data_IF_505296354497
#
_entry.id   IF_505296354497
#
_cell.length_a   1.000
_cell.length_b   1.000
_cell.length_c   1.000
_cell.angle_alpha   90.00
_cell.angle_beta   90.00
_cell.angle_gamma   90.00
#
_symmetry.space_group_name_H-M   'P 1'
#
loop_
_entity.id
_entity.type
_entity.pdbx_description
1 polymer ?
#
# COMPACT_ATOMS: atom_id res chain seq x y z
N UNK A 1 64.13 -7.63 -71.98
CA UNK A 1 63.52 -6.73 -71.16
C UNK A 1 62.21 -7.26 -71.24
N UNK A 2 61.77 -7.76 -69.93
CA UNK A 2 59.71 -7.53 -69.44
C UNK A 2 60.04 -8.41 -68.31
N UNK A 3 60.25 -7.44 -67.36
CA UNK A 3 59.75 -7.70 -65.47
C UNK A 3 58.25 -8.03 -65.39
N UNK A 4 57.87 -9.39 -65.42
CA UNK A 4 56.28 -9.41 -64.88
C UNK A 4 55.91 -9.19 -63.60
N UNK A 5 55.39 -8.05 -63.39
CA UNK A 5 54.98 -7.58 -61.92
C UNK A 5 53.76 -8.16 -61.45
N UNK A 6 53.79 -9.30 -60.83
CA UNK A 6 52.82 -9.99 -60.18
C UNK A 6 51.66 -9.08 -59.16
N UNK A 7 50.60 -8.40 -59.49
CA UNK A 7 49.70 -7.65 -58.17
C UNK A 7 48.57 -8.52 -58.26
N UNK A 8 48.90 -8.69 -56.45
CA UNK A 8 47.86 -9.45 -55.92
C UNK A 8 46.68 -8.45 -55.41
N UNK A 9 45.35 -8.52 -56.38
CA UNK A 9 44.12 -7.74 -55.74
C UNK A 9 44.19 -8.17 -54.40
N UNK A 10 44.15 -7.47 -53.66
CA UNK A 10 43.31 -7.93 -52.19
C UNK A 10 42.24 -7.60 -52.43
N UNK A 11 40.90 -8.04 -51.84
CA UNK A 11 39.87 -8.13 -52.08
C UNK A 11 39.35 -7.67 -50.60
N UNK A 12 39.36 -5.92 -50.56
CA UNK A 12 38.15 -5.32 -49.12
C UNK A 12 37.32 -5.45 -48.64
N UNK A 13 37.29 -6.74 -48.02
CA UNK A 13 35.96 -6.66 -47.16
C UNK A 13 35.60 -6.08 -46.49
N UNK A 14 34.68 -4.94 -46.86
CA UNK A 14 34.44 -4.03 -46.02
C UNK A 14 33.24 -4.57 -44.96
N UNK A 15 33.66 -4.47 -43.94
CA UNK A 15 33.04 -4.96 -42.83
C UNK A 15 32.41 -3.73 -42.03
N UNK A 16 31.35 -3.23 -42.51
CA UNK A 16 30.80 -2.70 -42.10
C UNK A 16 30.48 -2.93 -40.37
N UNK A 17 30.60 -2.29 -39.57
CA UNK A 17 30.11 -2.46 -38.24
C UNK A 17 28.29 -2.53 -37.60
N UNK A 18 28.02 -3.19 -37.67
CA UNK A 18 26.50 -3.45 -37.44
C UNK A 18 26.40 -2.77 -36.22
N UNK A 19 26.05 -1.70 -36.05
CA UNK A 19 26.05 -1.17 -34.41
C UNK A 19 24.71 -1.81 -33.97
N UNK A 20 24.62 -2.68 -33.03
CA UNK A 20 23.47 -2.93 -32.65
C UNK A 20 23.05 -2.13 -31.43
N UNK A 21 21.77 -1.37 -32.16
CA UNK A 21 20.90 -0.17 -31.55
C UNK A 21 20.52 -0.86 -30.97
N UNK A 22 20.60 -0.64 -29.48
CA UNK A 22 19.77 -1.55 -28.50
C UNK A 22 18.45 0.08 -28.35
N UNK A 23 17.17 -0.63 -28.29
CA UNK A 23 16.38 0.17 -27.92
C UNK A 23 16.75 0.96 -26.11
N UNK A 24 17.11 2.33 -26.08
CA UNK A 24 17.33 2.52 -24.35
C UNK A 24 15.91 3.33 -24.06
N UNK A 25 14.58 2.60 -24.92
CA UNK A 25 13.59 3.31 -24.82
C UNK A 25 12.79 2.44 -22.98
N UNK A 26 13.54 3.18 -21.77
CA UNK A 26 13.13 2.59 -20.63
C UNK A 26 11.97 3.84 -20.10
N UNK A 27 11.35 2.72 -19.74
CA UNK A 27 9.63 3.66 -19.01
C UNK A 27 9.39 4.17 -18.24
N UNK A 28 11.38 4.51 -17.45
CA UNK A 28 11.91 5.63 -16.84
C UNK A 28 12.59 6.47 -17.39
N UNK A 29 12.78 7.46 -18.06
CA UNK A 29 13.67 8.05 -18.56
C UNK A 29 14.31 9.08 -17.81
N UNK A 30 15.27 8.65 -17.70
CA UNK A 30 16.10 10.16 -17.25
C UNK A 30 15.92 11.57 -17.20
N UNK A 31 15.20 12.28 -16.60
CA UNK A 31 14.59 13.65 -16.71
C UNK A 31 15.44 14.55 -17.87
N UNK A 32 15.14 14.78 -19.03
CA UNK A 32 16.30 15.91 -19.85
C UNK A 32 15.35 16.78 -20.36
N UNK A 33 16.29 17.65 -20.17
CA UNK A 33 15.78 19.30 -20.37
C UNK A 33 15.52 19.45 -21.65
N UNK A 34 14.41 18.89 -22.07
CA UNK A 34 13.53 19.11 -23.17
C UNK A 34 12.77 20.28 -23.18
N UNK A 35 12.76 21.13 -24.03
CA UNK A 35 11.42 21.83 -24.26
C UNK A 35 10.25 21.46 -24.69
N UNK A 36 10.17 20.42 -25.40
CA UNK A 36 8.92 19.59 -25.65
C UNK A 36 8.95 18.21 -25.22
N UNK A 37 8.65 17.98 -23.95
CA UNK A 37 8.85 16.22 -23.36
C UNK A 37 7.60 15.69 -23.97
N UNK A 38 8.29 13.92 -24.40
CA UNK A 38 6.94 13.44 -25.38
C UNK A 38 6.12 12.91 -24.14
N UNK A 39 5.10 12.72 -24.24
CA UNK A 39 4.04 12.21 -23.69
C UNK A 39 4.64 10.88 -23.00
N UNK A 40 4.00 10.58 -21.70
CA UNK A 40 4.70 9.47 -20.89
C UNK A 40 3.38 8.27 -21.20
N UNK A 41 4.44 7.41 -22.10
CA UNK A 41 3.54 5.92 -22.32
C UNK A 41 3.61 4.92 -20.69
N UNK A 42 2.42 4.93 -20.73
CA UNK A 42 1.38 4.03 -20.45
C UNK A 42 2.43 2.41 -19.75
N UNK A 43 2.68 2.11 -18.41
CA UNK A 43 3.56 1.05 -18.17
C UNK A 43 2.93 0.01 -18.35
N UNK A 44 1.46 0.02 -18.24
CA UNK A 44 0.63 -1.14 -18.06
C UNK A 44 0.34 -1.71 -20.01
N UNK A 45 0.44 -3.00 -20.60
CA UNK A 45 0.81 -3.46 -21.81
C UNK A 45 -0.93 -3.52 -22.28
N UNK A 46 -1.30 -3.07 -23.23
CA UNK A 46 -2.63 -3.32 -24.00
C UNK A 46 -2.98 -4.24 -24.26
N UNK A 47 -1.89 -5.88 -23.99
CA UNK A 47 -2.33 -6.59 -24.31
C UNK A 47 -3.00 -7.51 -23.34
N UNK A 48 -3.07 -6.95 -21.96
CA UNK A 48 -3.58 -7.45 -20.90
C UNK A 48 -5.52 -7.37 -21.15
N UNK A 49 -5.95 -6.15 -22.12
CA UNK A 49 -7.19 -6.31 -22.45
C UNK A 49 -7.97 -7.45 -23.18
N UNK A 50 -7.20 -8.43 -23.46
CA UNK A 50 -7.61 -9.97 -24.00
C UNK A 50 -7.63 -11.15 -22.43
N UNK A 51 -8.66 -11.77 -22.70
CA UNK A 51 -8.66 -12.56 -21.80
C UNK A 51 -7.59 -13.49 -22.02
N UNK A 52 -7.00 -13.96 -20.84
CA UNK A 52 -6.38 -14.85 -20.50
C UNK A 52 -6.67 -15.98 -20.42
N UNK A 53 -5.67 -16.97 -20.97
CA UNK A 53 -6.74 -18.77 -20.59
C UNK A 53 -6.28 -18.67 -19.40
N UNK A 54 -5.61 -18.39 -18.02
CA UNK A 54 -5.60 -18.92 -16.95
C UNK A 54 -6.72 -17.73 -16.08
N UNK A 55 -7.53 -18.68 -15.21
CA UNK A 55 -8.15 -17.94 -13.98
C UNK A 55 -7.92 -17.56 -13.08
N UNK A 56 -7.72 -16.32 -12.66
CA UNK A 56 -7.32 -15.34 -11.67
C UNK A 56 -7.88 -15.59 -10.13
N UNK A 57 -8.09 -15.42 -9.12
CA UNK A 57 -8.16 -15.55 -7.66
C UNK A 57 -9.62 -15.52 -7.60
N UNK A 58 -10.62 -14.77 -8.93
CA UNK A 58 -12.26 -15.02 -8.68
C UNK A 58 -12.64 -16.24 -9.89
N UNK A 59 -12.18 -17.21 -9.96
CA UNK A 59 -12.64 -17.71 -11.11
C UNK A 59 -12.64 -17.71 -12.86
N UNK A 60 -12.69 -16.25 -12.63
CA UNK A 60 -12.91 -15.53 -13.72
C UNK A 60 -11.38 -15.39 -15.02
N UNK A 61 -11.35 -15.59 -16.29
CA UNK A 61 -10.20 -15.50 -17.51
C UNK A 61 -9.52 -13.89 -16.62
N UNK A 62 -8.33 -13.78 -16.45
CA UNK A 62 -7.73 -12.65 -16.07
C UNK A 62 -7.43 -11.36 -17.55
N UNK A 63 -8.27 -10.21 -17.06
CA UNK A 63 -8.41 -9.74 -18.10
C UNK A 63 -8.75 -8.15 -17.29
N UNK A 64 -7.60 -7.36 -17.74
CA UNK A 64 -7.69 -5.82 -17.36
C UNK A 64 -7.97 -4.61 -18.39
N UNK A 65 -8.46 -3.65 -17.72
CA UNK A 65 -7.88 -2.29 -18.80
C UNK A 65 -6.94 -1.59 -18.65
N UNK A 66 -6.54 -0.77 -19.67
CA UNK A 66 -5.15 -0.13 -19.11
C UNK A 66 -5.33 1.25 -18.13
N UNK A 67 -6.33 1.36 -18.42
CA UNK A 67 -6.37 2.89 -17.51
C UNK A 67 -6.71 2.24 -15.51
N UNK A 68 -7.73 0.90 -15.48
CA UNK A 68 -7.48 0.46 -14.39
C UNK A 68 -6.51 -0.61 -13.82
N UNK A 69 -5.61 -0.78 -15.00
CA UNK A 69 -4.24 -1.53 -14.19
C UNK A 69 -3.17 -0.10 -13.96
N UNK A 70 -3.57 0.96 -14.80
CA UNK A 70 -2.92 2.26 -14.56
C UNK A 70 -2.94 2.97 -12.70
N UNK A 71 -4.25 2.66 -12.86
CA UNK A 71 -4.53 3.46 -11.47
C UNK A 71 -4.14 2.42 -10.20
N UNK A 72 -4.35 1.00 -10.87
CA UNK A 72 -3.86 -0.20 -9.15
C UNK A 72 -2.38 0.51 -9.43
N UNK A 73 -1.35 0.54 -10.60
CA UNK A 73 -0.37 0.41 -10.03
C UNK A 73 0.51 2.02 -9.91
N UNK A 74 -0.65 2.88 -10.17
CA UNK A 74 0.32 4.25 -9.26
C UNK A 74 -0.21 4.20 -7.89
N UNK A 75 -1.24 4.01 -7.82
CA UNK A 75 -2.16 4.00 -6.18
C UNK A 75 -1.57 2.91 -5.47
N UNK A 76 -1.13 3.70 -4.42
CA UNK A 76 -0.06 2.93 -3.25
C UNK A 76 -0.81 1.99 -2.45
N UNK A 77 -2.12 1.64 -2.03
CA UNK A 77 -2.57 0.96 -1.34
C UNK A 77 -4.44 1.33 -2.15
N UNK A 78 -5.31 0.34 -1.90
CA UNK A 78 -6.70 0.28 -2.14
C UNK A 78 -7.40 1.55 -2.00
N UNK A 79 -6.94 1.94 -0.18
CA UNK A 79 -7.63 2.67 0.52
C UNK A 79 -6.50 4.27 0.26
N UNK A 80 -5.31 4.28 0.23
CA UNK A 80 -4.82 5.13 -0.41
C UNK A 80 -3.33 5.53 -1.38
N UNK A 81 -3.26 6.73 -1.83
CA UNK A 81 -3.34 7.08 -2.93
C UNK A 81 -1.59 6.97 -2.87
N UNK A 82 -1.26 7.96 -1.86
CA UNK A 82 0.12 8.03 -1.78
C UNK A 82 1.19 7.29 -0.30
N UNK A 83 2.58 7.60 -0.34
CA UNK A 83 3.28 7.05 0.71
C UNK A 83 2.79 7.89 1.90
N UNK A 84 3.65 6.53 3.22
CA UNK A 84 3.09 7.10 4.45
C UNK A 84 4.40 7.16 5.23
N UNK A 85 5.52 7.11 4.60
CA UNK A 85 6.74 7.01 4.84
C UNK A 85 7.91 7.70 4.45
N UNK A 86 9.32 8.20 5.10
CA UNK A 86 9.87 9.16 3.78
C UNK A 86 10.87 8.02 3.50
N UNK A 87 10.52 6.84 3.73
CA UNK A 87 11.75 5.67 3.04
C UNK A 87 10.85 5.28 2.07
N UNK A 88 9.48 5.46 2.05
CA UNK A 88 8.93 4.32 1.24
C UNK A 88 8.99 4.91 -0.21
N UNK A 89 9.01 3.99 -1.25
CA UNK A 89 9.29 4.55 -2.59
C UNK A 89 7.65 4.85 -3.16
N UNK A 90 7.17 5.34 -3.95
CA UNK A 90 6.26 5.25 -5.03
C UNK A 90 5.59 4.26 -5.30
N UNK A 91 4.49 3.86 -5.38
CA UNK A 91 4.18 2.46 -6.09
C UNK A 91 4.27 2.69 -8.02
N UNK A 92 4.13 3.66 -8.33
CA UNK A 92 4.20 4.56 -9.83
C UNK A 92 5.79 3.92 -10.40
N UNK A 93 7.08 4.36 -9.26
CA UNK A 93 8.00 4.27 -9.56
C UNK A 93 8.67 3.30 -9.21
N UNK A 94 8.13 2.23 -8.42
CA UNK A 94 8.26 0.78 -7.84
C UNK A 94 8.07 -0.51 -8.84
N UNK A 95 6.58 -0.43 -9.63
CA UNK A 95 6.03 -1.12 -10.65
C UNK A 95 6.44 -0.94 -12.43
N UNK A 96 7.72 -0.27 -12.19
CA UNK A 96 8.20 -0.06 -13.57
C UNK A 96 9.06 -1.33 -14.12
N UNK A 97 9.09 -1.09 -15.54
CA UNK A 97 10.42 -1.67 -16.18
C UNK A 97 9.43 -3.10 -16.70
N UNK A 98 10.86 -4.49 -17.46
CA UNK A 98 10.35 -5.47 -18.43
C UNK A 98 9.84 -6.41 -17.42
N UNK A 99 10.17 -6.23 -16.12
CA UNK A 99 9.43 -7.45 -15.31
C UNK A 99 7.25 -7.05 -14.84
N UNK A 100 7.16 -5.95 -15.33
CA UNK A 100 5.74 -5.16 -14.97
C UNK A 100 5.15 -5.34 -16.26
N UNK A 101 5.52 -5.40 -17.63
CA UNK A 101 4.81 -4.96 -18.92
C UNK A 101 3.79 -5.78 -18.90
N UNK A 102 4.28 -7.21 -19.07
CA UNK A 102 3.05 -8.46 -19.39
C UNK A 102 2.36 -8.48 -18.18
N UNK A 103 2.56 -7.94 -17.13
CA UNK A 103 1.88 -8.38 -15.72
C UNK A 103 0.09 -7.77 -15.24
N UNK A 104 -0.45 -8.34 -14.84
CA UNK A 104 -1.78 -8.04 -15.00
C UNK A 104 -2.02 -7.27 -13.08
N UNK A 105 -2.46 -6.37 -12.61
CA UNK A 105 -1.78 -5.53 -11.98
C UNK A 105 -3.08 -5.70 -10.66
N UNK A 106 -4.25 -5.91 -11.12
CA UNK A 106 -5.47 -6.89 -10.24
C UNK A 106 -4.57 -7.85 -9.37
N UNK A 107 -3.88 -9.00 -10.01
CA UNK A 107 -3.74 -9.96 -9.15
C UNK A 107 -2.58 -9.94 -8.21
N UNK A 108 -1.58 -8.32 -8.73
CA UNK A 108 -0.61 -8.29 -7.80
C UNK A 108 -0.98 -8.14 -6.65
N UNK A 109 -0.22 -8.50 -5.14
CA UNK A 109 -0.27 -8.49 -4.09
C UNK A 109 0.01 -6.61 -3.28
N UNK A 110 -1.22 -6.36 -3.43
CA UNK A 110 -2.07 -5.22 -3.24
C UNK A 110 -2.86 -5.05 -2.19
N UNK A 111 -2.15 -4.80 -0.18
CA UNK A 111 -3.17 -5.02 1.01
C UNK A 111 -3.82 -3.76 1.03
N UNK A 112 -4.50 -3.71 1.86
CA UNK A 112 -4.79 -2.25 2.31
C UNK A 112 -4.14 -1.63 3.75
N UNK A 113 -4.04 -0.36 3.21
CA UNK A 113 -3.10 0.46 4.19
C UNK A 113 -3.99 0.79 5.48
N UNK A 114 -3.25 0.09 6.43
CA UNK A 114 -3.63 -0.56 7.98
C UNK A 114 -3.63 1.40 8.53
N UNK A 115 -3.04 2.09 8.01
CA UNK A 115 -3.07 3.72 8.86
C UNK A 115 -4.10 4.35 8.16
N UNK A 116 -5.19 4.06 6.95
CA UNK A 116 -6.37 4.71 6.99
C UNK A 116 -7.21 3.50 7.83
N UNK A 117 -7.19 2.00 7.69
CA UNK A 117 -7.89 1.46 8.96
C UNK A 117 -7.98 1.81 10.17
N UNK A 118 -7.25 2.13 10.93
CA UNK A 118 -6.70 2.73 12.06
C UNK A 118 -7.44 3.83 12.66
N UNK A 119 -7.38 5.05 11.57
CA UNK A 119 -8.05 6.63 11.54
C UNK A 119 -9.85 6.23 11.44
N UNK A 120 -10.03 5.00 11.08
CA UNK A 120 -11.67 4.73 10.96
C UNK A 120 -12.09 4.70 12.42
N UNK A 121 -11.48 3.92 13.54
CA UNK A 121 -11.50 3.44 14.30
C UNK A 121 -12.33 4.69 15.17
N UNK A 122 -13.35 4.47 16.31
CA UNK A 122 -13.40 5.65 16.76
C UNK A 122 -12.96 5.84 18.35
N UNK A 123 -12.78 6.69 18.90
CA UNK A 123 -11.96 7.26 20.13
C UNK A 123 -12.77 6.59 21.49
N UNK A 124 -12.17 5.83 22.75
CA UNK A 124 -12.40 5.18 22.96
C UNK A 124 -12.76 5.78 24.44
N UNK A 125 -13.55 6.37 25.19
CA UNK A 125 -13.74 7.53 26.32
C UNK A 125 -13.56 6.78 27.47
N UNK A 126 -13.22 6.90 28.18
CA UNK A 126 -13.09 6.33 29.75
C UNK A 126 -13.19 7.43 30.97
N UNK A 127 -13.50 7.21 32.20
CA UNK A 127 -13.70 7.98 32.77
C UNK A 127 -11.78 7.94 33.87
N UNK A 128 -11.62 6.74 33.76
CA UNK A 128 -10.07 6.31 34.19
C UNK A 128 -9.48 7.44 34.06
N UNK A 129 -8.40 7.64 34.58
CA UNK A 129 -6.71 8.20 34.21
C UNK A 129 -6.11 7.80 33.44
N UNK A 130 -5.76 6.55 33.71
CA UNK A 130 -5.06 5.09 33.01
C UNK A 130 -6.40 4.24 32.47
N UNK A 131 -5.45 3.62 30.97
CA UNK A 131 -6.51 2.66 30.76
C UNK A 131 -5.39 1.48 30.56
N UNK A 132 -5.71 0.35 30.65
CA UNK A 132 -4.70 -0.96 29.88
C UNK A 132 -5.20 -1.75 28.51
N UNK A 133 -4.05 -1.89 27.83
CA UNK A 133 -4.51 -2.50 26.47
C UNK A 133 -3.55 -3.57 26.19
N UNK A 134 -3.97 -4.21 25.95
CA UNK A 134 -3.77 -5.84 25.78
C UNK A 134 -3.98 -6.18 24.30
N UNK A 135 -4.63 -5.29 22.92
CA UNK A 135 -4.73 -5.50 21.95
C UNK A 135 -6.22 -6.63 21.67
N UNK A 136 -6.90 -6.83 22.56
CA UNK A 136 -7.82 -8.22 22.65
C UNK A 136 -7.32 -9.47 22.48
N UNK A 137 -8.30 -10.54 22.74
CA UNK A 137 -7.93 -11.97 22.68
C UNK A 137 -6.88 -12.31 23.69
N UNK A 138 -6.83 -11.27 24.83
CA UNK A 138 -5.59 -11.67 26.13
C UNK A 138 -4.40 -12.45 25.59
N UNK A 139 -3.70 -13.76 25.44
CA UNK A 139 -2.55 -13.57 25.05
C UNK A 139 -2.46 -13.55 23.54
N UNK A 140 -3.59 -13.59 22.50
CA UNK A 140 -3.13 -13.07 21.19
C UNK A 140 -2.98 -12.23 20.44
N UNK A 141 -3.29 -11.46 21.60
CA UNK A 141 -2.71 -9.39 20.89
C UNK A 141 -1.69 -8.84 21.45
N UNK A 142 -1.31 -8.06 22.02
CA UNK A 142 0.13 -7.62 22.35
C UNK A 142 0.60 -7.08 24.01
N UNK A 143 1.80 -7.03 24.28
CA UNK A 143 2.01 -7.15 25.93
C UNK A 143 0.89 -5.95 26.41
N UNK A 144 0.36 -5.95 27.50
CA UNK A 144 -0.01 -5.12 28.14
C UNK A 144 0.27 -3.83 28.24
N UNK A 145 -0.64 -2.89 27.93
CA UNK A 145 0.35 -1.68 28.38
C UNK A 145 -0.32 -0.97 29.00
N UNK A 146 0.04 0.11 30.20
CA UNK A 146 -1.08 1.24 30.25
C UNK A 146 -0.80 2.65 29.85
N UNK A 147 -1.52 3.01 29.55
CA UNK A 147 -1.94 4.27 28.46
C UNK A 147 -2.04 5.43 29.22
N UNK A 148 -1.63 6.64 29.75
CA UNK A 148 -2.27 8.19 30.32
C UNK A 148 -2.78 8.78 29.78
N UNK A 149 -4.14 9.12 30.04
CA UNK A 149 -5.36 9.64 29.20
C UNK A 149 -5.69 11.19 29.72
N UNK A 150 -4.83 11.51 30.95
CA UNK A 150 -5.12 12.75 32.05
C UNK A 150 -5.01 13.83 31.10
N UNK A 151 -4.58 13.80 29.78
CA UNK A 151 -4.18 15.04 29.37
C UNK A 151 -5.47 15.38 28.31
N UNK A 152 -5.73 16.29 27.60
CA UNK A 152 -6.60 17.10 26.98
C UNK A 152 -6.70 16.15 25.44
N UNK A 153 -5.81 15.45 25.36
CA UNK A 153 -5.80 15.30 23.80
C UNK A 153 -6.28 13.25 23.84
N UNK A 154 -6.38 12.95 22.55
CA UNK A 154 -6.26 11.80 22.21
C UNK A 154 -4.94 10.73 22.29
N UNK A 155 -5.12 9.98 23.40
CA UNK A 155 -3.76 9.11 23.23
C UNK A 155 -4.02 7.59 23.24
N UNK A 156 -3.37 7.33 22.20
CA UNK A 156 -3.25 5.98 21.42
C UNK A 156 -2.51 4.90 22.22
N UNK A 157 -2.60 3.49 21.71
CA UNK A 157 -2.00 2.56 21.66
C UNK A 157 -0.75 2.41 21.06
N UNK A 158 0.57 2.12 21.59
CA UNK A 158 2.20 2.21 20.88
C UNK A 158 2.10 0.51 20.15
N UNK A 159 1.07 0.23 20.48
CA UNK A 159 0.68 -1.99 19.33
C UNK A 159 -0.04 -1.46 18.28
N UNK A 160 -1.50 -1.32 18.93
CA UNK A 160 -2.77 -1.43 17.85
C UNK A 160 -3.27 -0.21 17.36
N UNK A 161 -2.47 0.73 17.55
CA UNK A 161 -2.87 1.98 17.32
C UNK A 161 -4.57 2.80 17.63
N UNK A 162 -4.75 1.60 18.74
CA UNK A 162 -6.60 2.12 18.68
C UNK A 162 -6.31 3.64 19.91
N UNK A 163 -7.26 4.67 19.84
CA UNK A 163 -7.16 5.41 20.34
C UNK A 163 -8.43 5.86 21.66
N UNK A 164 -7.50 6.72 23.01
CA UNK A 164 -8.45 6.90 23.92
C UNK A 164 -8.55 8.14 24.79
N UNK A 165 -9.40 8.55 25.35
CA UNK A 165 -9.65 9.57 25.56
C UNK A 165 -10.29 9.71 27.05
N UNK A 166 -10.31 10.68 28.04
CA UNK A 166 -10.43 10.81 28.96
C UNK A 166 -12.00 11.95 28.99
N UNK A 167 -13.43 10.77 29.52
CA UNK A 167 -14.51 11.98 29.17
C UNK A 167 -14.76 13.07 29.58
N UNK A 168 -13.26 13.83 30.77
CA UNK A 168 -13.81 15.07 31.34
C UNK A 168 -13.39 16.02 29.97
N UNK A 169 -12.46 14.91 29.41
CA UNK A 169 -11.90 16.59 28.37
C UNK A 169 -13.00 16.14 27.15
N UNK A 170 -13.86 15.81 26.91
CA UNK A 170 -14.42 15.36 25.75
C UNK A 170 -15.32 16.59 24.71
N UNK A 171 -15.31 17.56 25.74
CA UNK A 171 -16.03 19.17 25.44
C UNK A 171 -14.85 19.62 24.56
N UNK A 172 -13.58 19.62 24.95
CA UNK A 172 -12.50 19.92 24.66
C UNK A 172 -12.11 19.45 23.42
N UNK A 173 -11.87 18.12 23.09
CA UNK A 173 -11.81 17.51 21.93
C UNK A 173 -13.27 17.75 20.86
N UNK A 174 -14.00 18.10 21.53
CA UNK A 174 -15.37 18.08 20.27
C UNK A 174 -15.20 19.60 20.38
N UNK A 175 -14.49 20.40 20.51
CA UNK A 175 -14.46 21.80 20.53
C UNK A 175 -13.17 22.37 19.15
N UNK A 176 -12.62 21.13 19.33
CA UNK A 176 -11.58 21.28 17.84
C UNK A 176 -11.93 20.95 16.65
N UNK A 177 -11.71 21.90 15.54
CA UNK A 177 -11.87 21.82 14.31
C UNK A 177 -11.84 20.59 13.59
N UNK A 178 -10.64 19.78 13.72
CA UNK A 178 -10.08 18.64 13.03
C UNK A 178 -10.11 17.43 14.87
N UNK A 179 -10.04 16.25 14.62
CA UNK A 179 -8.89 15.18 15.29
C UNK A 179 -8.82 14.58 14.30
N UNK A 180 -7.80 13.85 15.00
CA UNK A 180 -7.36 12.35 14.36
C UNK A 180 -8.04 11.58 14.14
N UNK A 181 -8.63 11.05 15.26
CA UNK A 181 -9.45 9.66 15.16
C UNK A 181 -11.32 10.70 15.36
N UNK A 182 -11.84 9.96 14.47
CA UNK A 182 -13.40 10.21 15.09
C UNK A 182 -14.25 9.99 16.55
N UNK A 183 -14.56 11.10 16.87
CA UNK A 183 -14.94 10.71 18.27
C UNK A 183 -16.10 10.03 18.54
N UNK A 184 -17.14 9.78 17.62
CA UNK A 184 -18.00 8.84 18.02
C UNK A 184 -18.24 7.78 16.53
N UNK A 185 -18.51 6.48 16.74
CA UNK A 185 -18.74 5.39 15.68
C UNK A 185 -19.20 5.89 14.90
N UNK A 186 -18.16 5.58 13.63
CA UNK A 186 -18.99 6.36 12.12
C UNK A 186 -20.41 4.82 11.27
N UNK A 187 -19.67 3.79 12.03
CA UNK A 187 -20.26 2.25 11.46
C UNK A 187 -19.76 2.06 10.28
N UNK A 188 -18.46 2.21 9.96
CA UNK A 188 -17.34 1.43 8.38
C UNK A 188 -17.49 0.29 8.97
N UNK A 189 -17.39 -0.35 8.18
CA UNK A 189 -17.02 -2.22 8.16
C UNK A 189 -15.65 -2.27 8.55
N UNK A 190 -14.54 -1.10 8.53
CA UNK A 190 -13.29 -1.29 9.44
C UNK A 190 -13.55 -1.47 10.82
N UNK A 191 -14.28 -0.63 11.45
CA UNK A 191 -14.70 -0.70 12.91
C UNK A 191 -14.52 -2.08 13.72
N UNK A 192 -13.63 -2.00 15.05
CA UNK A 192 -13.55 -3.01 15.69
C UNK A 192 -14.67 -3.38 16.25
N UNK A 193 -15.76 -3.64 16.70
CA UNK A 193 -16.66 -3.58 17.60
C UNK A 193 -16.20 -3.61 19.44
N UNK A 194 -16.62 -2.81 19.82
CA UNK A 194 -16.42 -2.41 21.20
C UNK A 194 -17.59 -3.25 22.02
N UNK A 195 -17.18 -4.56 21.38
CA UNK A 195 -18.01 -5.72 21.96
C UNK A 195 -17.86 -6.07 23.59
N UNK A 196 -18.44 -6.03 24.58
CA UNK A 196 -18.42 -6.57 25.72
C UNK A 196 -18.68 -8.31 25.82
N UNK A 197 -17.24 -8.94 24.65
CA UNK A 197 -17.79 -10.06 25.05
C UNK A 197 -17.04 -10.78 26.63
N UNK A 198 -18.03 -11.57 27.40
CA UNK A 198 -18.02 -12.26 28.47
C UNK A 198 -16.42 -12.61 28.53
N UNK A 199 -15.77 -12.25 29.16
CA UNK A 199 -14.31 -12.82 29.51
C UNK A 199 -13.44 -11.72 29.87
N UNK A 200 -12.70 -11.83 31.39
CA UNK A 200 -11.72 -10.53 31.53
C UNK A 200 -10.61 -11.04 31.18
N UNK A 201 -9.82 -10.22 30.27
CA UNK A 201 -8.28 -10.62 30.12
C UNK A 201 -7.17 -10.45 31.18
N UNK A 202 -8.12 -9.35 32.62
CA UNK A 202 -7.23 -8.63 33.29
C UNK A 202 -6.90 -7.29 32.41
N UNK A 203 -7.46 -6.77 31.52
CA UNK A 203 -7.40 -5.51 31.10
C UNK A 203 -8.46 -5.11 31.58
N UNK A 204 -8.79 -3.30 31.01
CA UNK A 204 -9.70 -2.55 31.35
C UNK A 204 -10.71 -2.80 30.20
N UNK A 205 -10.02 -3.14 29.43
CA UNK A 205 -10.74 -3.07 27.50
C UNK A 205 -11.53 -4.45 27.84
N UNK A 206 -12.56 -4.41 27.21
CA UNK A 206 -13.69 -5.93 27.13
C UNK A 206 -12.81 -6.81 25.98
N UNK A 207 -12.67 -8.17 25.77
CA UNK A 207 -12.30 -8.96 24.99
C UNK A 207 -12.89 -8.77 23.39
N UNK A 208 -11.49 -8.12 23.07
CA UNK A 208 -12.49 -8.08 21.60
C UNK A 208 -11.92 -8.79 20.44
N UNK A 209 -13.17 -8.97 19.29
CA UNK A 209 -12.73 -10.00 18.43
C UNK A 209 -13.49 -9.25 17.04
N UNK A 210 -13.38 -9.27 16.02
CA UNK A 210 -13.91 -9.53 14.52
C UNK A 210 -15.46 -9.20 14.41
N UNK A 211 -15.55 -11.14 14.26
CA UNK A 211 -17.05 -10.98 14.84
C UNK A 211 -18.05 -11.12 15.68
N UNK A 212 -17.46 -10.76 17.00
CA UNK A 212 -18.39 -10.52 18.40
C UNK A 212 -18.11 -11.67 19.11
N UNK A 213 -17.93 -12.68 18.36
CA UNK A 213 -17.92 -14.03 18.97
C UNK A 213 -16.27 -14.26 19.43
N UNK A 214 -16.55 -14.89 20.75
CA UNK A 214 -15.04 -15.28 21.43
C UNK A 214 -14.41 -15.98 20.45
N UNK A 215 -12.74 -15.49 20.09
CA UNK A 215 -11.88 -16.24 19.38
C UNK A 215 -11.53 -17.63 20.10
N UNK A 216 -11.79 -19.02 19.39
CA UNK A 216 -11.22 -20.11 19.70
C UNK A 216 -10.16 -20.03 19.11
N UNK A 217 -9.26 -20.24 20.79
CA UNK A 217 -8.30 -21.11 20.16
C UNK A 217 -8.42 -22.42 20.08
N UNK A 218 -8.15 -22.89 18.89
CA UNK A 218 -8.20 -24.38 18.16
C UNK A 218 -6.39 -25.07 18.25
#
# INVERSE_FOLDING_TARGET
MLSRTSRRLASALSRQPVLRVYSTTTDNPVPANNPNPKPAVPTVSATNALPVSSKGSHDQPLQETVEEGEKMRVMQAPNRAGIWSRSQQPRGKAMVGPRFEQTIMEDQPRPYAAIELIHKQPVRWTKERSVSCDGGGGPLGHPRIFINVDKPQICFCTYCGVPYAQEQHRKHLESLPHTSYPLEPTGDAAEVPMHDLKGTTGATEPLQTNTGAPLEQR
#
